data_IF_246459946960
#
_entry.id   IF_246459946960
#
_cell.length_a   1.000
_cell.length_b   1.000
_cell.length_c   1.000
_cell.angle_alpha   90.00
_cell.angle_beta   90.00
_cell.angle_gamma   90.00
#
_symmetry.space_group_name_H-M   'P 1'
#
loop_
_entity.id
_entity.type
_entity.pdbx_description
1 polymer ?
#
# COMPACT_ATOMS: atom_id res chain seq x y z
N UNK A 1 -0.91 39.00 10.14
CA UNK A 1 0.31 38.17 9.52
C UNK A 1 -1.43 37.18 8.98
N UNK A 2 -0.69 36.29 8.02
CA UNK A 2 -1.57 35.79 7.30
C UNK A 2 -0.97 34.15 7.70
N UNK A 3 -1.45 33.27 8.83
CA UNK A 3 -1.07 32.32 9.43
C UNK A 3 -1.12 31.57 7.94
N UNK A 4 0.08 30.65 8.01
CA UNK A 4 0.63 30.08 7.07
C UNK A 4 -0.59 28.93 6.85
N UNK A 5 -1.34 28.53 5.40
CA UNK A 5 -1.95 27.11 5.32
C UNK A 5 -1.51 26.07 5.44
N UNK A 6 0.17 25.77 5.12
CA UNK A 6 1.20 24.77 4.94
C UNK A 6 1.28 24.47 6.07
N UNK A 7 0.33 23.07 7.12
CA UNK A 7 0.63 22.38 8.24
C UNK A 7 2.24 21.54 7.99
N UNK A 8 2.76 21.47 9.09
CA UNK A 8 4.26 20.54 9.04
C UNK A 8 4.53 19.75 7.86
N UNK A 9 5.63 19.35 7.11
CA UNK A 9 5.90 19.29 6.29
C UNK A 9 6.37 18.32 5.92
N UNK A 10 5.80 16.90 5.16
CA UNK A 10 5.99 15.24 5.20
C UNK A 10 7.38 15.16 5.43
N UNK A 11 8.00 13.89 5.91
CA UNK A 11 8.70 13.36 6.24
C UNK A 11 9.64 13.41 4.96
N UNK A 12 10.52 13.09 4.79
CA UNK A 12 11.40 13.28 3.57
C UNK A 12 11.44 11.76 2.97
N UNK A 13 11.23 10.61 3.71
CA UNK A 13 11.17 9.22 3.16
C UNK A 13 9.72 8.98 2.58
N UNK A 14 8.52 9.99 3.65
CA UNK A 14 6.99 9.91 2.82
C UNK A 14 7.27 10.57 1.71
N UNK A 15 7.77 11.12 1.57
CA UNK A 15 7.78 12.13 0.32
C UNK A 15 8.57 11.39 -1.09
N UNK A 16 9.47 11.29 -0.69
CA UNK A 16 10.68 9.74 -1.88
C UNK A 16 9.83 9.28 -2.15
N UNK A 17 9.32 7.67 -1.40
CA UNK A 17 8.42 6.72 -1.72
C UNK A 17 7.36 7.23 -2.30
N UNK A 18 6.60 8.42 -1.95
CA UNK A 18 5.45 8.51 -3.00
C UNK A 18 5.82 9.27 -4.16
N UNK A 19 7.02 9.95 -4.38
CA UNK A 19 7.11 10.19 -5.80
C UNK A 19 7.69 9.05 -6.33
N UNK A 20 8.41 8.17 -5.89
CA UNK A 20 8.93 6.79 -6.62
C UNK A 20 8.05 6.02 -7.20
N UNK A 21 6.48 5.77 -5.94
CA UNK A 21 5.26 4.82 -6.23
C UNK A 21 4.45 5.48 -7.66
N UNK A 22 4.37 7.43 -7.24
CA UNK A 22 4.19 7.75 -8.58
C UNK A 22 4.75 7.81 -9.89
N UNK A 23 6.07 7.85 -9.94
CA UNK A 23 6.47 8.16 -11.33
C UNK A 23 6.59 6.30 -11.67
N UNK A 24 6.25 4.80 -10.41
CA UNK A 24 6.20 4.18 -11.51
C UNK A 24 4.87 3.39 -12.10
N UNK A 25 3.76 4.46 -11.23
CA UNK A 25 2.49 4.03 -11.82
C UNK A 25 2.11 5.10 -13.41
N UNK A 26 2.97 6.42 -13.22
CA UNK A 26 2.25 7.01 -14.44
C UNK A 26 3.82 6.01 -15.49
N UNK A 27 4.43 4.95 -15.65
CA UNK A 27 5.14 4.11 -16.20
C UNK A 27 4.18 3.10 -16.36
N UNK A 28 3.02 2.56 -15.86
CA UNK A 28 2.06 1.22 -16.26
C UNK A 28 0.96 1.22 -17.48
N UNK A 29 0.89 0.46 -18.02
CA UNK A 29 0.10 0.34 -19.34
C UNK A 29 -1.33 0.94 -19.41
N UNK A 30 -2.00 1.26 -19.80
CA UNK A 30 -3.55 2.21 -20.01
C UNK A 30 -3.57 2.61 -18.64
N UNK A 31 -3.19 3.76 -17.74
CA UNK A 31 -3.67 3.89 -16.71
C UNK A 31 -4.79 4.86 -16.62
N UNK A 32 -5.61 4.87 -15.87
CA UNK A 32 -6.88 6.06 -16.00
C UNK A 32 -7.03 6.39 -14.29
N UNK A 33 -7.42 7.70 -14.03
CA UNK A 33 -8.62 7.61 -13.03
C UNK A 33 -9.75 6.99 -12.72
N UNK A 34 -9.32 6.15 -10.85
CA UNK A 34 -10.55 5.42 -10.97
C UNK A 34 -10.84 6.45 -9.66
N UNK A 35 -12.61 6.85 -9.53
CA UNK A 35 -13.32 7.87 -9.20
C UNK A 35 -13.35 7.38 -7.67
N UNK A 36 -12.96 8.02 -6.63
CA UNK A 36 -13.53 7.97 -5.69
C UNK A 36 -14.46 9.03 -5.26
N UNK A 37 -15.29 8.85 -4.19
CA UNK A 37 -16.48 10.00 -3.69
C UNK A 37 -15.25 10.91 -3.00
N UNK A 38 -15.85 12.04 -3.03
CA UNK A 38 -15.27 13.61 -3.19
C UNK A 38 -14.72 13.29 -1.64
N UNK A 39 -15.76 12.90 -0.42
CA UNK A 39 -15.79 12.82 0.75
C UNK A 39 -14.61 11.85 1.55
N UNK A 40 -14.32 11.23 0.36
CA UNK A 40 -13.17 10.37 0.57
C UNK A 40 -12.10 10.42 -0.13
N UNK A 41 -11.63 11.19 -1.23
CA UNK A 41 -10.67 11.57 -2.13
C UNK A 41 -9.40 12.81 -0.80
N UNK A 42 -10.05 13.82 -0.39
CA UNK A 42 -9.81 14.72 0.75
C UNK A 42 -9.88 14.56 1.91
N UNK A 43 -9.78 14.09 3.23
CA UNK A 43 -10.28 14.25 4.30
C UNK A 43 -9.85 15.17 5.13
N UNK A 44 -10.66 16.20 5.50
CA UNK A 44 -9.85 16.74 7.04
C UNK A 44 -10.97 16.57 8.22
N UNK A 45 -9.92 16.32 9.51
CA UNK A 45 -10.57 15.91 10.32
C UNK A 45 -9.89 16.49 11.63
N UNK A 46 -10.51 16.18 12.99
CA UNK A 46 -9.61 16.36 14.05
C UNK A 46 -8.95 15.55 14.96
N UNK A 47 -7.95 14.74 15.61
CA UNK A 47 -8.21 13.45 17.26
C UNK A 47 -7.68 14.21 18.22
N UNK A 48 -8.08 14.02 19.32
CA UNK A 48 -7.45 14.65 20.53
C UNK A 48 -7.12 16.34 20.36
N UNK A 49 -7.69 16.91 19.72
CA UNK A 49 -6.99 18.65 19.10
C UNK A 49 -6.31 18.81 18.34
N UNK A 50 -5.39 17.45 17.65
CA UNK A 50 -4.89 17.97 16.45
C UNK A 50 -5.47 17.19 15.07
N UNK A 51 -4.91 18.37 14.07
CA UNK A 51 -5.61 17.99 12.98
C UNK A 51 -5.62 17.16 12.36
N UNK A 52 -6.36 16.53 11.58
CA UNK A 52 -6.60 15.19 10.71
C UNK A 52 -6.23 15.34 9.00
N UNK A 53 -5.48 14.96 8.45
CA UNK A 53 -5.65 15.47 7.00
C UNK A 53 -5.32 13.78 6.47
N UNK A 54 -6.05 13.35 5.35
CA UNK A 54 -5.65 12.52 4.40
C UNK A 54 -5.85 12.56 3.10
N UNK A 55 -5.14 12.18 2.36
CA UNK A 55 -5.15 12.52 0.71
C UNK A 55 -5.02 10.82 0.02
N UNK A 56 -6.18 10.62 -0.34
CA UNK A 56 -6.01 9.52 -1.42
C UNK A 56 -5.90 9.59 -3.16
N UNK A 57 -4.63 9.10 -3.68
CA UNK A 57 -4.70 8.96 -5.41
C UNK A 57 -5.37 7.71 -5.35
N UNK A 58 -6.75 7.18 -6.56
CA UNK A 58 -7.07 6.32 -6.87
C UNK A 58 -6.93 5.88 -8.36
N UNK A 59 -5.92 5.11 -8.54
CA UNK A 59 -6.12 4.76 -10.48
C UNK A 59 -6.41 3.30 -10.80
N UNK A 60 -6.61 2.95 -11.67
CA UNK A 60 -6.41 1.78 -12.51
C UNK A 60 -5.70 1.56 -14.11
N UNK A 61 -5.13 0.55 -14.01
CA UNK A 61 -4.29 0.56 -15.49
C UNK A 61 -4.86 -1.20 -15.83
N UNK A 62 -4.59 -1.41 -16.85
CA UNK A 62 -4.07 -2.84 -17.40
C UNK A 62 -3.58 -3.98 -16.50
N UNK A 63 -4.58 -4.97 -16.02
CA UNK A 63 -4.27 -5.96 -15.46
C UNK A 63 -4.34 -5.23 -13.32
N UNK A 64 -4.27 -4.14 -13.17
CA UNK A 64 -4.41 -3.80 -11.66
C UNK A 64 -5.85 -3.12 -11.72
N UNK A 65 -6.84 -3.29 -10.69
CA UNK A 65 -7.96 -3.29 -10.99
C UNK A 65 -8.15 -1.79 -9.92
N UNK A 66 -7.43 -1.65 -9.32
CA UNK A 66 -7.19 -0.75 -8.25
C UNK A 66 -5.90 -0.36 -8.00
N UNK A 67 -4.71 0.84 -7.86
CA UNK A 67 -3.54 1.71 -7.09
C UNK A 67 -3.90 2.50 -6.39
N UNK A 68 -3.96 2.50 -5.31
CA UNK A 68 -4.36 3.49 -4.20
C UNK A 68 -3.18 3.88 -3.67
N UNK A 69 -2.58 5.18 -3.52
CA UNK A 69 -1.61 5.90 -2.54
C UNK A 69 -2.40 6.99 -1.69
N UNK A 70 -2.28 6.58 -0.33
CA UNK A 70 -2.84 7.19 0.69
C UNK A 70 -1.55 8.22 0.91
N UNK A 71 -1.92 9.28 1.89
CA UNK A 71 -0.80 9.86 2.61
C UNK A 71 -1.78 10.27 3.31
N UNK A 72 -1.08 9.97 5.06
CA UNK A 72 -2.33 10.94 6.07
C UNK A 72 -1.37 11.77 7.13
N UNK A 73 -1.64 12.28 7.79
CA UNK A 73 -0.76 13.72 8.77
C UNK A 73 -1.87 14.22 9.97
N UNK A 74 -1.52 13.53 11.25
CA UNK A 74 -2.28 13.85 12.32
C UNK A 74 -1.37 14.79 12.71
N UNK A 75 -2.23 16.04 13.47
CA UNK A 75 -1.24 16.86 13.47
C UNK A 75 0.48 17.42 13.49
N UNK A 76 1.08 17.42 14.00
CA UNK A 76 2.93 16.92 14.31
C UNK A 76 3.57 15.58 14.03
N UNK A 77 2.55 14.77 14.98
CA UNK A 77 2.88 13.38 15.68
C UNK A 77 3.45 12.08 14.82
N UNK A 78 2.57 12.31 13.97
CA UNK A 78 1.95 10.94 12.79
C UNK A 78 1.72 11.53 11.26
N UNK A 79 2.89 10.64 10.32
CA UNK A 79 2.59 10.77 9.19
C UNK A 79 2.29 9.44 8.49
N UNK A 80 1.73 9.20 7.76
CA UNK A 80 1.60 7.63 7.38
C UNK A 80 1.77 7.82 5.76
N UNK A 81 2.36 6.74 5.19
CA UNK A 81 2.08 6.38 3.60
C UNK A 81 1.58 5.39 3.83
N UNK A 82 0.27 4.65 2.84
CA UNK A 82 -0.73 3.33 2.87
C UNK A 82 -0.29 2.98 0.84
N UNK A 83 0.42 2.38 0.81
CA UNK A 83 0.21 2.29 -0.85
C UNK A 83 -0.44 0.42 -1.10
N UNK A 84 -1.15 0.63 -2.19
CA UNK A 84 -1.81 -1.05 -2.42
C UNK A 84 -2.13 -0.95 -4.18
N UNK A 85 -1.80 -1.75 -4.51
CA UNK A 85 -1.65 -2.53 -6.08
C UNK A 85 -2.55 -3.45 -6.04
N UNK A 86 -3.68 -3.40 -6.06
CA UNK A 86 -4.84 -4.87 -6.42
C UNK A 86 -4.88 -5.01 -7.74
N UNK A 87 -4.25 -6.51 -8.27
CA UNK A 87 -4.51 -6.97 -9.36
C UNK A 87 -6.29 -7.55 -10.02
N UNK A 88 -6.52 -7.32 -10.92
CA UNK A 88 -7.55 -7.76 -11.60
C UNK A 88 -7.60 -9.65 -11.47
N UNK A 89 -8.15 -10.21 -10.84
CA UNK A 89 -8.41 -11.55 -10.83
C UNK A 89 -7.62 -12.27 -12.21
N UNK A 90 -8.33 -11.45 -13.09
CA UNK A 90 -7.98 -12.83 -14.54
C UNK A 90 -6.39 -12.36 -15.04
N UNK A 91 -5.39 -11.57 -14.12
CA UNK A 91 -4.48 -11.53 -14.30
C UNK A 91 -3.23 -12.08 -13.35
N UNK A 92 -2.51 -13.12 -13.94
CA UNK A 92 -1.90 -13.76 -12.31
C UNK A 92 -0.15 -12.77 -11.78
N UNK A 93 -0.57 -11.91 -11.17
CA UNK A 93 -0.09 -11.32 -10.37
C UNK A 93 -0.35 -11.00 -9.02
N UNK A 94 0.40 -10.61 -8.30
CA UNK A 94 0.42 -10.26 -6.50
C UNK A 94 -0.45 -9.28 -6.34
N UNK A 95 -0.47 -8.65 -5.04
CA UNK A 95 -0.64 -8.02 -4.60
C UNK A 95 0.75 -6.71 -4.05
N UNK A 96 0.80 -6.02 -4.94
CA UNK A 96 1.47 -5.06 -3.96
C UNK A 96 1.16 -4.25 -2.85
N UNK A 97 1.94 -4.34 -1.71
CA UNK A 97 1.57 -3.22 -0.74
C UNK A 97 3.05 -2.38 0.00
N UNK A 98 2.86 -1.54 0.47
CA UNK A 98 3.96 -0.46 0.90
C UNK A 98 3.31 0.14 1.95
N UNK A 99 3.54 0.02 3.38
CA UNK A 99 3.43 1.35 4.58
C UNK A 99 4.38 2.05 5.28
N UNK A 100 4.22 3.25 5.31
CA UNK A 100 5.11 4.05 6.38
C UNK A 100 4.41 4.55 7.41
N UNK A 101 4.98 4.53 8.60
CA UNK A 101 4.54 4.85 9.91
C UNK A 101 5.64 5.65 10.72
N UNK A 102 5.62 7.07 10.61
CA UNK A 102 6.80 8.18 10.59
C UNK A 102 6.12 9.11 11.84
N UNK A 103 7.03 9.77 12.97
CA UNK A 103 6.62 10.22 13.67
C UNK A 103 7.97 11.51 14.04
N UNK A 104 7.91 12.60 14.92
CA UNK A 104 9.16 13.06 15.34
C UNK A 104 10.22 12.77 16.01
N UNK A 105 10.20 11.28 16.13
CA UNK A 105 10.59 10.70 16.52
C UNK A 105 11.86 9.51 15.71
N UNK A 106 11.59 9.80 14.54
CA UNK A 106 11.26 9.27 13.29
C UNK A 106 10.60 8.07 12.56
N UNK A 107 11.32 7.20 11.92
CA UNK A 107 10.31 6.32 11.06
C UNK A 107 10.49 4.98 12.07
N UNK A 108 8.99 4.73 12.91
CA UNK A 108 8.50 3.48 13.62
C UNK A 108 7.94 2.06 12.56
N UNK A 109 8.08 1.64 11.45
CA UNK A 109 7.54 1.04 10.65
C UNK A 109 7.56 1.48 9.24
N UNK A 110 8.46 0.73 8.59
CA UNK A 110 8.30 0.70 6.88
C UNK A 110 8.46 -0.84 6.41
N UNK A 111 7.06 -1.08 5.86
CA UNK A 111 7.22 -2.34 5.47
C UNK A 111 6.59 -2.53 3.58
N UNK A 112 7.25 -3.67 3.09
CA UNK A 112 7.20 -3.64 1.58
C UNK A 112 6.79 -5.25 1.00
N UNK A 113 6.22 -5.32 0.30
CA UNK A 113 5.65 -6.47 0.17
C UNK A 113 5.09 -6.76 -1.57
N UNK A 114 5.18 -8.14 -2.26
CA UNK A 114 4.47 -8.54 -3.29
C UNK A 114 3.83 -10.15 -3.06
N UNK A 115 2.60 -9.68 -2.36
CA UNK A 115 2.18 -10.82 -1.59
C UNK A 115 1.16 -11.66 -2.62
N UNK A 116 1.32 -12.88 -2.73
CA UNK A 116 0.40 -14.02 -3.37
C UNK A 116 -0.94 -13.95 -3.61
N UNK A 117 -1.72 -13.83 -4.16
CA UNK A 117 -2.98 -13.86 -4.56
C UNK A 117 -3.31 -15.70 -4.86
N UNK A 118 -2.35 -16.24 -5.33
CA UNK A 118 -2.60 -18.07 -5.40
C UNK A 118 -2.11 -18.14 -3.90
N UNK A 119 -1.38 -19.99 -4.32
CA UNK A 119 -1.01 -20.73 -3.13
C UNK A 119 0.67 -20.16 -3.48
N UNK A 120 1.05 -19.38 -4.23
CA UNK A 120 2.49 -19.18 -4.60
C UNK A 120 2.53 -17.74 -5.39
N UNK A 121 3.62 -17.38 -5.55
CA UNK A 121 4.30 -16.03 -6.47
C UNK A 121 4.02 -16.20 -7.96
N UNK A 122 3.69 -15.85 -8.43
CA UNK A 122 4.38 -16.40 -10.27
C UNK A 122 6.13 -16.33 -10.39
N UNK A 123 6.04 -17.39 -11.00
CA UNK A 123 7.25 -18.03 -10.88
C UNK A 123 8.84 -16.63 -11.18
N UNK A 124 8.38 -16.29 -12.03
CA UNK A 124 9.31 -14.80 -12.52
C UNK A 124 9.70 -13.63 -11.71
N UNK A 125 8.50 -13.54 -10.77
CA UNK A 125 8.65 -12.84 -9.61
C UNK A 125 9.31 -13.18 -8.50
N UNK A 126 9.29 -14.29 -8.14
CA UNK A 126 10.03 -15.86 -7.32
C UNK A 126 10.77 -14.99 -7.54
N UNK A 127 11.94 -15.68 -8.57
CA UNK A 127 13.12 -15.53 -9.05
C UNK A 127 13.44 -14.27 -8.91
N UNK A 128 12.68 -13.10 -9.41
CA UNK A 128 13.40 -11.92 -9.63
C UNK A 128 13.71 -11.34 -7.94
N UNK A 129 12.61 -11.81 -6.83
CA UNK A 129 12.37 -11.06 -5.56
C UNK A 129 14.00 -12.26 -4.60
N UNK A 130 14.39 -13.07 -5.05
CA UNK A 130 15.04 -13.90 -4.45
C UNK A 130 16.58 -13.64 -5.02
N UNK A 131 16.63 -13.02 -6.07
CA UNK A 131 17.86 -12.40 -6.23
C UNK A 131 18.39 -11.11 -6.11
N UNK A 132 17.30 -10.24 -5.27
CA UNK A 132 17.09 -9.18 -4.47
C UNK A 132 18.52 -9.75 -3.76
N UNK A 133 19.89 -8.33 -3.83
CA UNK A 133 20.71 -8.05 -2.38
C UNK A 133 19.47 -7.68 -1.58
N UNK A 134 19.34 -8.04 -0.47
CA UNK A 134 19.15 -7.11 0.33
C UNK A 134 19.77 -6.59 1.39
N UNK A 135 19.71 -5.16 1.94
CA UNK A 135 20.38 -4.05 2.80
C UNK A 135 20.48 -4.80 3.86
N UNK A 136 21.72 -4.54 4.74
CA UNK A 136 21.76 -5.04 6.03
C UNK A 136 20.93 -3.96 6.93
N UNK A 137 19.37 -3.97 7.07
CA UNK A 137 18.73 -3.28 7.72
C UNK A 137 18.60 -3.49 9.65
N UNK A 138 19.43 -2.81 10.24
CA UNK A 138 19.82 -2.79 11.88
C UNK A 138 18.58 -3.47 12.50
N UNK A 139 17.26 -3.18 11.83
CA UNK A 139 16.24 -3.35 13.02
C UNK A 139 14.77 -3.91 11.90
N UNK A 140 15.03 -5.21 11.72
CA UNK A 140 13.90 -6.32 11.01
C UNK A 140 12.99 -6.09 12.13
N UNK A 141 11.61 -6.32 11.59
CA UNK A 141 10.82 -6.29 12.81
C UNK A 141 9.65 -7.79 12.83
N UNK A 142 9.76 -7.98 13.88
CA UNK A 142 8.27 -9.89 13.48
C UNK A 142 7.49 -8.87 12.57
N UNK A 143 6.70 -10.33 11.94
CA UNK A 143 5.35 -9.69 11.83
C UNK A 143 4.38 -10.44 12.64
N UNK A 144 3.00 -9.66 12.60
CA UNK A 144 1.75 -9.72 13.64
C UNK A 144 1.86 -11.65 12.75
N UNK A 145 1.16 -12.14 13.95
CA UNK A 145 0.68 -13.41 13.70
C UNK A 145 -0.92 -13.95 12.50
N UNK A 146 -1.33 -12.21 12.51
CA UNK A 146 -2.41 -12.57 11.28
C UNK A 146 -2.11 -12.21 10.12
N UNK A 147 -0.37 -11.84 9.58
CA UNK A 147 0.29 -11.48 8.21
C UNK A 147 0.66 -12.65 7.69
N UNK A 148 -0.05 -13.69 7.84
CA UNK A 148 -0.24 -14.76 7.14
C UNK A 148 -0.41 -14.71 5.24
N UNK A 149 -0.28 -13.09 5.21
CA UNK A 149 -0.60 -12.93 3.89
C UNK A 149 0.29 -12.53 3.06
N UNK A 150 1.16 -12.20 3.65
CA UNK A 150 2.71 -11.61 2.79
C UNK A 150 3.49 -12.75 2.38
N UNK A 151 4.64 -12.84 1.09
CA UNK A 151 5.36 -13.21 0.86
C UNK A 151 6.29 -13.71 1.77
N UNK A 152 7.21 -14.85 1.55
CA UNK A 152 8.46 -15.00 1.72
C UNK A 152 9.30 -13.37 1.55
N UNK A 153 9.18 -12.86 0.72
CA UNK A 153 9.85 -12.00 0.92
C UNK A 153 9.79 -10.52 1.43
N UNK A 154 8.62 -10.61 1.79
CA UNK A 154 8.45 -8.67 2.59
C UNK A 154 9.13 -8.68 3.65
N UNK A 155 9.39 -7.17 3.50
CA UNK A 155 10.51 -6.74 4.63
C UNK A 155 9.94 -5.52 5.34
N UNK A 156 9.85 -5.77 6.56
CA UNK A 156 9.52 -5.39 7.89
C UNK A 156 10.32 -4.62 8.83
N UNK A 157 10.55 -3.55 8.74
CA UNK A 157 11.50 -2.82 9.19
C UNK A 157 11.84 -1.60 10.31
N UNK A 158 12.56 -0.84 10.84
CA UNK A 158 12.48 0.04 11.34
C UNK A 158 13.50 0.87 10.91
N UNK A 159 13.88 1.95 9.58
CA UNK A 159 15.22 2.33 9.76
C UNK A 159 15.88 3.28 10.60
N UNK A 160 17.11 2.96 11.03
CA UNK A 160 17.39 3.35 11.91
C UNK A 160 18.08 4.73 11.51
N UNK A 161 18.43 4.85 10.16
CA UNK A 161 19.31 6.10 9.66
C UNK A 161 18.84 6.55 8.57
N UNK A 162 19.30 7.67 8.15
CA UNK A 162 18.90 8.20 6.63
C UNK A 162 19.45 6.99 5.71
N UNK A 163 20.69 6.57 5.72
CA UNK A 163 21.12 5.16 4.87
C UNK A 163 20.28 4.42 4.61
N UNK A 164 19.89 3.89 5.86
CA UNK A 164 18.62 3.05 5.52
C UNK A 164 16.96 3.23 5.43
N UNK A 165 16.83 4.93 5.30
CA UNK A 165 15.96 4.93 4.77
C UNK A 165 15.73 5.05 2.91
N UNK A 166 17.19 5.57 2.79
CA UNK A 166 17.31 5.55 1.34
C UNK A 166 17.42 3.90 0.70
N UNK A 167 18.17 3.18 1.44
CA UNK A 167 18.16 2.05 0.69
C UNK A 167 16.76 1.00 0.73
N UNK A 168 15.73 1.70 1.72
CA UNK A 168 14.10 1.12 1.60
C UNK A 168 13.33 2.26 0.50
N UNK A 169 13.90 2.83 0.53
CA UNK A 169 13.48 3.81 -1.15
C UNK A 169 14.16 2.70 -1.96
N UNK A 170 14.58 2.31 -2.64
CA UNK A 170 15.26 1.57 -3.75
C UNK A 170 14.75 0.15 -3.71
N UNK A 171 14.90 -0.15 -2.12
CA UNK A 171 13.90 -1.71 -2.25
C UNK A 171 12.58 -1.52 -2.91
N UNK A 172 11.57 -0.50 -2.89
CA UNK A 172 10.49 -0.53 -2.75
C UNK A 172 10.74 0.15 -4.62
N UNK A 173 11.42 0.74 -4.99
CA UNK A 173 12.03 0.63 -6.14
C UNK A 173 11.78 -0.46 -7.20
N UNK A 174 12.65 -1.21 -5.78
CA UNK A 174 13.00 -2.68 -7.48
C UNK A 174 11.34 -3.67 -6.87
N UNK A 175 11.08 -3.58 -6.13
CA UNK A 175 9.67 -4.60 -6.11
C UNK A 175 8.89 -3.96 -7.23
N UNK A 176 8.28 -2.64 -7.12
CA UNK A 176 7.57 -1.55 -8.38
C UNK A 176 8.13 -2.54 -9.65
N UNK A 177 9.64 -2.07 -9.72
CA UNK A 177 10.10 -2.14 -11.58
C UNK A 177 10.04 -4.10 -11.61
N UNK A 178 9.68 -5.14 -10.39
CA UNK A 178 9.04 -6.42 -10.57
C UNK A 178 8.06 -6.10 -11.22
N UNK A 179 7.38 -5.56 -10.40
CA UNK A 179 5.59 -5.99 -10.55
C UNK A 179 5.32 -4.95 -12.01
N UNK A 180 5.59 -3.58 -12.70
CA UNK A 180 5.40 -3.53 -13.66
C UNK A 180 5.68 -3.83 -14.92
N UNK A 181 7.17 -4.95 -14.71
CA UNK A 181 7.32 -5.83 -15.86
C UNK A 181 6.56 -6.71 -15.75
N UNK A 182 5.70 -7.44 -14.83
CA UNK A 182 4.71 -8.54 -15.09
C UNK A 182 3.68 -7.90 -15.37
N UNK A 183 3.06 -7.24 -15.20
CA UNK A 183 1.91 -6.31 -15.98
C UNK A 183 1.97 -6.08 -17.05
N UNK A 184 3.30 -5.28 -17.83
CA UNK A 184 3.45 -6.04 -19.63
C UNK A 184 3.29 -7.15 -19.53
N UNK A 185 3.71 -7.95 -19.08
CA UNK A 185 3.86 -9.01 -19.73
C UNK A 185 2.48 -10.07 -19.44
N UNK A 186 2.14 -10.26 -18.38
CA UNK A 186 0.72 -10.82 -17.85
C UNK A 186 -0.09 -10.43 -18.93
N UNK A 187 -0.73 -11.61 -19.39
CA UNK A 187 -1.93 -12.03 -19.84
C UNK A 187 -3.51 -12.12 -19.17
N UNK A 188 -4.07 -12.10 -19.56
CA UNK A 188 -5.90 -12.27 -18.70
C UNK A 188 -6.53 -14.02 -19.36
N UNK A 189 -6.55 -13.98 -18.12
CA UNK A 189 -7.05 -15.71 -18.59
C UNK A 189 -8.83 -15.62 -18.28
N UNK A 190 -9.62 -16.44 -19.04
CA UNK A 190 -11.01 -16.19 -18.77
C UNK A 190 -11.64 -16.07 -17.15
N UNK A 191 -12.56 -15.13 -17.29
CA UNK A 191 -12.93 -14.90 -15.71
C UNK A 191 -14.00 -16.32 -15.45
N UNK A 192 -14.56 -17.20 -16.00
CA UNK A 192 -14.55 -18.53 -15.40
C UNK A 192 -13.56 -19.33 -15.10
N UNK A 193 -12.42 -19.50 -15.78
CA UNK A 193 -11.01 -20.14 -15.18
C UNK A 193 -11.02 -20.75 -14.05
N UNK A 194 -11.15 -21.54 -13.48
CA UNK A 194 -10.89 -22.01 -11.64
C UNK A 194 -9.65 -20.93 -11.13
N UNK A 195 -8.70 -21.12 -12.10
CA UNK A 195 -7.15 -19.94 -11.88
C UNK A 195 -7.62 -18.54 -11.42
N UNK A 196 -8.45 -17.94 -12.46
CA UNK A 196 -9.38 -16.21 -12.04
C UNK A 196 -9.71 -16.41 -10.50
N UNK A 197 -10.50 -17.71 -10.60
CA UNK A 197 -11.33 -17.69 -9.00
C UNK A 197 -10.99 -17.99 -7.90
N UNK A 198 -9.84 -18.55 -8.29
CA UNK A 198 -8.88 -18.86 -7.15
C UNK A 198 -7.94 -17.78 -6.50
N UNK A 199 -6.86 -16.48 -7.55
CA UNK A 199 -6.94 -15.37 -7.40
C UNK A 199 -8.01 -14.59 -7.01
N UNK A 200 -9.06 -14.41 -7.56
CA UNK A 200 -10.45 -13.76 -6.79
C UNK A 200 -10.27 -14.17 -5.10
N UNK A 201 -10.25 -15.30 -4.84
CA UNK A 201 -10.55 -15.53 -3.40
C UNK A 201 -9.21 -15.56 -2.39
N UNK A 202 -7.89 -15.25 -3.12
CA UNK A 202 -6.97 -15.17 -2.28
C UNK A 202 -6.70 -13.66 -2.03
N UNK A 203 -7.30 -12.58 -2.98
CA UNK A 203 -7.38 -11.17 -2.55
C UNK A 203 -8.63 -11.01 -1.65
N UNK A 204 -9.36 -11.96 -2.00
CA UNK A 204 -10.31 -11.58 -1.11
C UNK A 204 -9.89 -12.27 0.91
N UNK A 205 -9.80 -13.22 0.98
CA UNK A 205 -8.74 -13.56 2.01
C UNK A 205 -7.31 -12.29 2.39
N UNK A 206 -6.70 -11.83 1.18
CA UNK A 206 -5.76 -11.06 1.43
C UNK A 206 -6.40 -9.46 2.29
N UNK A 207 -7.51 -8.82 1.92
CA UNK A 207 -8.10 -7.92 2.15
C UNK A 207 -8.65 -8.07 3.59
N UNK A 208 -9.73 -9.20 4.02
CA UNK A 208 -10.36 -9.53 5.42
C UNK A 208 -9.29 -9.78 6.18
N UNK A 209 -7.74 -10.31 5.79
CA UNK A 209 -6.44 -10.07 6.72
C UNK A 209 -6.10 -8.98 6.98
N UNK A 210 -6.21 -7.89 6.11
CA UNK A 210 -5.94 -6.44 6.14
C UNK A 210 -6.89 -6.15 7.07
N UNK A 211 -8.09 -6.44 7.17
CA UNK A 211 -9.17 -5.39 7.66
C UNK A 211 -8.80 -6.18 9.47
N UNK A 212 -8.49 -6.95 9.51
CA UNK A 212 -7.96 -7.23 10.57
C UNK A 212 -6.76 -6.49 11.79
N UNK A 213 -6.12 -5.20 10.96
CA UNK A 213 -5.57 -4.33 11.44
C UNK A 213 -6.06 -3.46 12.14
N UNK A 214 -6.11 -3.37 13.15
CA UNK A 214 -6.81 -2.86 14.55
C UNK A 214 -6.06 -1.27 14.66
N UNK A 215 -4.63 -1.03 14.20
CA UNK A 215 -4.03 -0.11 14.74
C UNK A 215 -4.62 1.15 13.01
N UNK A 216 -4.97 0.92 12.20
CA UNK A 216 -5.56 1.84 11.02
C UNK A 216 -6.79 2.03 12.02
N UNK A 217 -7.45 0.96 12.15
CA UNK A 217 -9.03 1.09 12.27
C UNK A 217 -9.07 2.07 13.57
N UNK A 218 -8.86 1.98 14.83
CA UNK A 218 -8.26 2.85 15.53
C UNK A 218 -8.24 4.18 15.66
N UNK A 219 -7.53 4.28 14.76
CA UNK A 219 -7.19 5.61 14.37
C UNK A 219 -8.44 6.52 13.58
N UNK A 220 -8.89 5.71 12.58
CA UNK A 220 -9.88 6.46 11.89
C UNK A 220 -11.12 6.58 13.01
N UNK A 221 -11.72 5.81 13.88
CA UNK A 221 -12.38 5.39 14.80
C UNK A 221 -12.67 6.51 15.43
N UNK A 222 -11.53 6.82 16.37
CA UNK A 222 -11.29 8.05 17.20
C UNK A 222 -11.91 9.38 16.32
N UNK A 223 -11.53 9.68 15.11
CA UNK A 223 -11.39 10.27 14.14
C UNK A 223 -12.76 11.11 13.91
N UNK A 224 -13.54 9.69 13.77
CA UNK A 224 -14.31 9.86 12.59
C UNK A 224 -16.03 8.99 12.71
N UNK A 225 -15.33 8.23 13.96
CA UNK A 225 -16.55 7.07 14.63
C UNK A 225 -16.54 6.01 13.62
N UNK A 226 -16.97 5.04 14.30
CA UNK A 226 -16.98 3.76 13.91
C UNK A 226 -17.82 3.67 12.35
N UNK A 227 -18.64 3.91 12.46
CA UNK A 227 -19.69 4.33 10.85
C UNK A 227 -18.66 4.12 9.50
N UNK A 228 -18.32 5.24 9.24
CA UNK A 228 -17.21 6.26 8.75
C UNK A 228 -15.72 5.32 8.69
N UNK A 229 -15.36 4.77 9.97
CA UNK A 229 -13.88 4.02 9.72
C UNK A 229 -14.57 2.96 9.14
N UNK A 230 -15.19 2.02 9.27
CA UNK A 230 -16.03 0.87 8.48
C UNK A 230 -16.11 0.76 7.09
N UNK A 231 -17.27 1.82 6.81
CA UNK A 231 -16.88 2.64 4.90
C UNK A 231 -15.45 2.65 4.73
N UNK A 232 -14.96 3.53 5.01
CA UNK A 232 -13.35 3.57 4.61
C UNK A 232 -12.39 2.59 4.35
N UNK A 233 -12.22 1.88 5.54
CA UNK A 233 -12.33 0.66 5.25
C UNK A 233 -12.40 -0.77 3.99
N UNK A 234 -13.54 -0.99 4.55
CA UNK A 234 -14.51 -1.69 2.95
C UNK A 234 -14.65 -1.23 2.02
N UNK A 235 -14.90 0.03 1.72
CA UNK A 235 -15.30 0.47 0.35
C UNK A 235 -13.85 1.41 -0.14
N UNK A 236 -12.81 1.56 0.70
CA UNK A 236 -11.53 1.98 -0.11
C UNK A 236 -10.62 1.27 0.20
N UNK A 237 -10.10 1.17 1.68
CA UNK A 237 -8.63 0.69 1.69
C UNK A 237 -8.61 -0.94 1.27
N UNK A 238 -9.36 -1.48 1.28
CA UNK A 238 -9.46 -2.97 1.08
C UNK A 238 -10.70 -3.65 0.67
N UNK A 239 -11.25 -2.74 -0.42
CA UNK A 239 -12.64 -3.11 -0.78
C UNK A 239 -12.29 -4.66 -1.80
N UNK A 240 -13.30 -5.51 -1.50
CA UNK A 240 -13.10 -6.95 -2.06
C UNK A 240 -13.18 -6.77 -4.17
N UNK A 241 -12.73 -7.56 -4.36
CA UNK A 241 -12.36 -7.68 -6.04
C UNK A 241 -13.82 -8.13 -6.25
N UNK A 242 -14.53 -7.49 -7.51
CA UNK A 242 -15.88 -8.17 -7.75
C UNK A 242 -15.26 -9.43 -8.59
N UNK A 243 -16.19 -10.13 -8.35
CA UNK A 243 -16.59 -11.81 -8.64
C UNK A 243 -16.82 -11.52 -10.11
N UNK A 244 -15.16 -12.52 -11.09
CA UNK A 244 -14.48 -12.43 -12.29
C UNK A 244 -16.12 -12.71 -13.17
#
# INVERSE_FOLDING_TARGET
MPESSSGPELHPLVVSLSECIRQCREGLPDLQDLAVPADLEQIIGSLDGEALFISNEVHRCRGLRKLHLETARLGVGLQILHCVFFPDPRFDLPVFGADIVASPAGISAAIVDLSPVGGHLPVAIEEALSNINIPAFEQVRDLPAWATIFSPFVRFIRPANHEEQDWFVELVETYLGILSRAVERAQPTASSDPLTLARYHGQVSYCQQQKRNDKTRRVLEKAFGTIWADRYIEELLFDEPVCP
#
